data_IF_536298588187
#
_entry.id   IF_536298588187
#
_cell.length_a   1.000
_cell.length_b   1.000
_cell.length_c   1.000
_cell.angle_alpha   90.00
_cell.angle_beta   90.00
_cell.angle_gamma   90.00
#
_symmetry.space_group_name_H-M   'P 1'
#
loop_
_entity.id
_entity.type
_entity.pdbx_description
1 polymer ?
#
# COMPACT_ATOMS: atom_id res chain seq x y z
N UNK A 1 -21.86 8.52 -9.13
CA UNK A 1 -22.35 7.06 -9.45
C UNK A 1 -20.75 6.42 -8.62
N UNK A 2 -21.43 5.84 -8.09
CA UNK A 2 -20.43 4.65 -6.85
C UNK A 2 -20.17 3.32 -8.12
N UNK A 3 -19.12 3.60 -8.91
CA UNK A 3 -18.52 2.26 -9.43
C UNK A 3 -18.15 1.25 -8.78
N UNK A 4 -18.72 0.04 -8.71
CA UNK A 4 -19.14 -0.97 -7.63
C UNK A 4 -17.91 -1.62 -7.87
N UNK A 5 -17.23 -1.88 -8.76
CA UNK A 5 -15.12 -2.24 -9.23
C UNK A 5 -14.46 -1.27 -8.33
N UNK A 6 -14.89 0.21 -7.72
CA UNK A 6 -14.34 1.12 -7.64
C UNK A 6 -14.42 1.33 -5.80
N UNK A 7 -15.61 0.76 -5.50
CA UNK A 7 -16.25 0.56 -3.87
C UNK A 7 -15.33 -0.52 -2.95
N UNK A 8 -15.40 -1.72 -4.84
CA UNK A 8 -14.51 -3.41 -4.17
C UNK A 8 -12.93 -2.91 -3.67
N UNK A 9 -12.27 -2.65 -4.41
CA UNK A 9 -11.18 -1.91 -4.75
C UNK A 9 -11.08 -1.00 -3.34
N UNK A 10 -12.09 -0.22 -3.04
CA UNK A 10 -11.97 0.89 -1.78
C UNK A 10 -11.55 -0.50 -0.28
N UNK A 11 -12.92 -1.56 -0.28
CA UNK A 11 -12.39 -2.18 0.28
C UNK A 11 -11.99 -3.05 1.12
N UNK A 12 -11.38 -3.46 0.34
CA UNK A 12 -9.89 -4.41 0.09
C UNK A 12 -8.76 -3.26 0.63
N UNK A 13 -8.58 -2.00 0.13
CA UNK A 13 -7.40 -1.54 0.64
C UNK A 13 -7.51 -1.09 1.81
N UNK A 14 -9.17 -0.87 2.61
CA UNK A 14 -9.65 -0.30 4.13
C UNK A 14 -9.04 -1.95 5.05
N UNK A 15 -9.44 -3.03 4.48
CA UNK A 15 -9.18 -4.08 5.10
C UNK A 15 -7.71 -4.17 5.43
N UNK A 16 -6.63 -4.31 4.30
CA UNK A 16 -5.27 -4.21 4.51
C UNK A 16 -5.04 -3.77 5.43
N UNK A 17 -5.28 -2.02 5.43
CA UNK A 17 -5.05 -0.92 6.86
C UNK A 17 -5.22 -1.20 8.16
N UNK A 18 -6.63 -2.05 8.25
CA UNK A 18 -7.65 -2.39 9.48
C UNK A 18 -6.79 -3.27 10.26
N UNK A 19 -6.12 -4.31 9.00
CA UNK A 19 -5.34 -5.78 9.50
C UNK A 19 -4.24 -5.11 10.23
N UNK A 20 -3.10 -4.37 9.22
CA UNK A 20 -2.04 -3.61 9.98
C UNK A 20 -2.08 -2.46 10.90
N UNK A 21 -2.73 -2.41 11.35
CA UNK A 21 -3.26 -1.00 11.98
C UNK A 21 -3.48 -2.27 13.65
N UNK A 22 -4.29 -3.39 13.51
CA UNK A 22 -4.54 -4.50 14.60
C UNK A 22 -2.83 -4.83 15.13
N UNK A 23 -2.16 -5.05 14.00
CA UNK A 23 -0.75 -5.62 14.72
C UNK A 23 0.18 -4.60 14.97
N UNK A 24 -0.36 -3.30 15.29
CA UNK A 24 0.44 -2.17 15.67
C UNK A 24 0.85 -1.32 14.84
N UNK A 25 0.99 -1.27 13.16
CA UNK A 25 1.91 -0.62 11.86
C UNK A 25 0.69 0.84 11.85
N UNK A 26 1.66 1.29 11.99
CA UNK A 26 1.02 2.80 10.91
C UNK A 26 0.75 2.49 9.84
N UNK A 27 -0.28 2.18 9.15
CA UNK A 27 -1.16 2.26 8.07
C UNK A 27 -1.87 3.30 7.69
N UNK A 28 -1.43 3.97 5.88
CA UNK A 28 -2.81 4.32 5.76
C UNK A 28 -2.65 4.09 3.95
N UNK A 29 -3.78 4.58 3.47
CA UNK A 29 -4.19 4.30 1.83
C UNK A 29 -3.26 5.70 1.18
N UNK A 30 -3.18 5.42 0.04
CA UNK A 30 -3.01 6.58 -1.15
C UNK A 30 -4.43 7.09 -1.26
N UNK A 31 -3.90 8.70 -1.87
CA UNK A 31 -5.17 9.53 -1.89
C UNK A 31 -5.65 9.58 -3.31
N UNK A 32 -4.96 8.76 -4.30
CA UNK A 32 -4.96 8.97 -5.67
C UNK A 32 -5.51 7.52 -6.52
N UNK A 33 -6.07 7.71 -7.19
CA UNK A 33 -6.91 6.40 -8.18
C UNK A 33 -5.88 6.08 -8.99
N UNK A 34 -4.58 6.50 -9.09
CA UNK A 34 -3.27 6.10 -10.06
C UNK A 34 -2.30 6.27 -9.17
N UNK A 35 -2.32 6.08 -8.40
CA UNK A 35 -0.89 6.10 -7.26
C UNK A 35 -0.04 4.55 -7.61
N UNK A 36 0.75 4.49 -7.27
CA UNK A 36 1.80 3.24 -7.69
C UNK A 36 1.33 2.32 -6.41
N UNK A 37 0.90 3.04 -5.07
CA UNK A 37 1.22 2.41 -3.90
C UNK A 37 -0.25 2.59 -3.55
N UNK A 38 -1.43 1.59 -3.19
CA UNK A 38 -2.38 2.11 -3.22
C UNK A 38 -2.48 2.02 -1.03
N UNK A 39 -1.65 1.27 -0.82
CA UNK A 39 -1.58 1.10 0.94
C UNK A 39 0.04 0.88 1.35
N UNK A 40 0.61 2.21 2.23
CA UNK A 40 1.44 1.88 2.51
C UNK A 40 1.63 1.91 4.43
N UNK A 41 2.30 1.16 4.59
CA UNK A 41 2.55 0.27 5.79
C UNK A 41 3.86 0.65 6.74
N UNK A 42 4.17 1.37 7.97
CA UNK A 42 5.36 1.19 8.24
C UNK A 42 4.90 0.48 9.64
N UNK A 43 5.72 -0.26 9.93
CA UNK A 43 6.25 -1.17 11.56
C UNK A 43 6.97 -0.01 11.96
N UNK A 44 6.62 0.08 13.38
CA UNK A 44 7.43 1.33 13.95
C UNK A 44 8.89 0.02 15.13
N UNK A 45 8.31 -1.07 15.38
CA UNK A 45 8.90 -2.20 15.75
C UNK A 45 10.72 -2.65 14.86
N UNK A 46 10.06 -3.32 13.73
CA UNK A 46 11.20 -3.59 13.01
C UNK A 46 11.02 -2.68 12.02
N UNK A 47 11.08 -1.10 11.86
CA UNK A 47 11.61 -0.42 10.93
C UNK A 47 11.68 -0.41 9.89
N UNK A 48 10.74 -1.69 9.21
CA UNK A 48 10.50 -1.56 7.96
C UNK A 48 9.16 -1.26 7.49
N UNK A 49 9.35 -0.79 6.02
CA UNK A 49 8.22 -0.05 4.99
C UNK A 49 7.58 -0.77 4.30
N UNK A 50 6.55 -1.38 4.64
CA UNK A 50 5.56 -2.30 3.40
C UNK A 50 4.74 -1.42 2.12
N UNK A 51 5.31 -1.30 1.23
CA UNK A 51 4.86 -0.74 -0.02
C UNK A 51 3.38 -1.63 -0.91
N UNK A 52 1.80 -1.53 -0.55
CA UNK A 52 1.10 -2.72 -1.08
C UNK A 52 0.60 -1.98 -2.33
N UNK A 53 0.37 -2.86 -3.49
CA UNK A 53 -0.78 -2.37 -4.61
C UNK A 53 -1.60 -3.68 -4.62
N UNK A 54 -3.05 -3.33 -3.98
CA UNK A 54 -3.94 -4.29 -4.02
C UNK A 54 -4.21 -4.71 -5.72
N UNK A 55 -4.60 -5.59 -6.09
CA UNK A 55 -4.77 -6.21 -7.17
C UNK A 55 -6.40 -6.91 -7.21
N UNK A 56 -7.32 -7.70 -7.97
CA UNK A 56 -7.89 -8.62 -7.95
C UNK A 56 -7.26 -9.50 -8.06
N UNK A 57 -7.92 -10.77 -7.54
CA UNK A 57 -6.80 -12.29 -7.10
C UNK A 57 -6.76 -13.07 -8.35
N UNK A 58 -7.53 -12.46 -9.49
CA UNK A 58 -6.79 -13.37 -10.66
C UNK A 58 -6.28 -11.75 -11.76
N UNK A 59 -4.63 -11.82 -11.05
CA UNK A 59 -3.70 -10.72 -12.33
C UNK A 59 -2.94 -11.76 -12.74
N UNK A 60 -2.20 -11.75 -13.98
CA UNK A 60 -1.23 -12.30 -14.77
C UNK A 60 -0.26 -12.17 -14.08
N UNK A 61 1.06 -13.12 -13.80
CA UNK A 61 1.86 -13.15 -13.54
C UNK A 61 3.14 -12.34 -14.02
N UNK A 62 3.13 -11.98 -15.04
CA UNK A 62 3.80 -11.02 -15.98
C UNK A 62 3.11 -9.70 -15.35
N UNK A 63 2.45 -9.68 -15.14
CA UNK A 63 1.49 -7.76 -14.25
C UNK A 63 1.76 -7.81 -12.56
N UNK A 64 1.54 -9.01 -11.89
CA UNK A 64 2.14 -9.33 -10.67
C UNK A 64 4.46 -8.57 -10.93
N UNK A 65 5.01 -9.15 -11.60
CA UNK A 65 6.38 -8.76 -11.70
C UNK A 65 6.13 -7.14 -12.36
N UNK A 66 5.36 -6.73 -13.08
CA UNK A 66 5.80 -5.24 -13.42
C UNK A 66 5.33 -4.70 -12.21
N UNK A 67 4.47 -4.76 -11.99
CA UNK A 67 3.90 -3.96 -10.23
C UNK A 67 5.33 -4.12 -8.95
N UNK A 68 5.47 -5.25 -9.24
CA UNK A 68 7.22 -5.88 -8.06
C UNK A 68 7.92 -4.77 -8.32
N UNK A 69 8.80 -4.76 -9.49
CA UNK A 69 9.58 -4.33 -10.21
C UNK A 69 9.47 -2.53 -10.06
N UNK A 70 8.00 -2.40 -10.24
CA UNK A 70 7.82 -0.39 -9.86
C UNK A 70 8.29 -0.47 -8.38
N UNK A 71 7.24 -1.29 -7.36
CA UNK A 71 7.46 -1.02 -6.16
C UNK A 71 8.86 -1.38 -5.70
N UNK A 72 9.32 -2.08 -6.16
CA UNK A 72 11.32 -2.50 -5.79
C UNK A 72 11.89 -1.12 -5.96
N UNK A 73 11.32 -0.47 -6.84
CA UNK A 73 12.27 0.91 -7.28
C UNK A 73 12.48 1.50 -6.07
N UNK A 74 11.90 1.54 -5.30
CA UNK A 74 11.83 2.16 -3.48
C UNK A 74 12.43 1.42 -2.60
N UNK A 75 13.20 0.11 -2.87
CA UNK A 75 14.00 -0.41 -2.15
C UNK A 75 14.94 0.35 -1.02
N UNK A 76 15.53 0.00 -0.11
CA UNK A 76 16.42 0.99 0.21
C UNK A 76 16.98 1.05 1.47
N UNK A 77 17.36 1.54 2.24
CA UNK A 77 17.49 2.47 3.73
C UNK A 77 17.15 4.53 3.95
N UNK A 78 16.47 4.28 4.27
CA UNK A 78 15.86 5.99 5.01
C UNK A 78 15.93 6.41 5.57
N UNK A 79 16.38 7.81 6.02
CA UNK A 79 16.54 8.59 6.75
C UNK A 79 15.17 9.07 7.63
N UNK A 80 14.46 8.92 8.40
CA UNK A 80 13.56 9.92 9.18
C UNK A 80 13.16 11.00 9.67
N UNK A 81 13.17 12.00 8.97
CA UNK A 81 12.60 13.87 9.34
C UNK A 81 11.09 13.88 9.75
N UNK A 82 11.45 14.58 10.61
CA UNK A 82 9.87 15.15 11.28
C UNK A 82 9.74 16.87 11.51
N UNK A 83 8.89 17.73 10.56
CA UNK A 83 8.30 19.05 10.87
C UNK A 83 6.83 18.88 11.28
N UNK A 84 6.62 20.24 11.99
CA UNK A 84 5.23 20.54 12.71
C UNK A 84 5.11 22.10 11.91
N UNK A 85 4.10 22.36 11.08
CA UNK A 85 3.85 23.28 10.80
C UNK A 85 2.29 24.38 10.97
#
# INVERSE_FOLDING_TARGET
>A
MPNYRYIKGRAKEQLIVRQAKAQGCLSFRSAGSKSQIDVFILNPETKEITLVQSKSDKIPDAEIKRILTKLLQYEGTYEVSAEVR
#
